data_IF_047462751803
#
_entry.id   IF_047462751803
#
_cell.length_a   1.000
_cell.length_b   1.000
_cell.length_c   1.000
_cell.angle_alpha   90.00
_cell.angle_beta   90.00
_cell.angle_gamma   90.00
#
_symmetry.space_group_name_H-M   'P 1'
#
loop_
_entity.id
_entity.type
_entity.pdbx_description
1 polymer ?
#
# COMPACT_ATOMS: atom_id res chain seq x y z
N UNK A 1 -66.22 -1.61 5.80
CA UNK A 1 -65.43 -2.74 5.19
C UNK A 1 -65.18 -3.08 4.25
N UNK A 2 -64.57 -2.43 4.10
CA UNK A 2 -63.72 -3.12 2.41
C UNK A 2 -62.26 -2.39 2.66
N UNK A 3 -61.40 -4.03 2.58
CA UNK A 3 -59.69 -3.56 2.88
C UNK A 3 -58.91 -2.76 1.28
N UNK A 4 -58.20 -1.81 1.73
CA UNK A 4 -57.01 -1.38 0.66
C UNK A 4 -55.80 -2.26 0.95
N UNK A 5 -55.54 -2.94 -0.40
CA UNK A 5 -54.66 -3.74 -1.05
C UNK A 5 -53.46 -2.51 -1.12
N UNK A 6 -52.43 -2.53 -0.67
CA UNK A 6 -51.09 -2.07 -1.37
C UNK A 6 -50.15 -2.41 -2.19
N UNK A 7 -50.50 -1.89 -3.05
CA UNK A 7 -50.12 -2.16 -4.51
C UNK A 7 -48.17 -2.19 -4.46
N UNK A 8 -47.48 -3.09 -4.71
CA UNK A 8 -45.97 -3.25 -4.55
C UNK A 8 -45.70 -2.63 -5.94
N UNK A 9 -44.78 -1.54 -6.06
CA UNK A 9 -44.08 -1.22 -7.25
C UNK A 9 -42.72 -1.76 -7.48
N UNK A 10 -42.57 -2.82 -8.25
CA UNK A 10 -41.44 -2.95 -8.32
C UNK A 10 -41.36 -2.08 -10.05
N UNK A 11 -40.17 -1.50 -9.90
CA UNK A 11 -39.52 -0.85 -10.75
C UNK A 11 -38.64 -1.65 -11.43
N UNK A 12 -39.07 -2.44 -12.97
CA UNK A 12 -37.76 -2.69 -13.71
C UNK A 12 -36.80 -1.33 -14.50
N UNK A 13 -36.02 -1.72 -14.06
CA UNK A 13 -34.82 -1.14 -15.18
C UNK A 13 -34.51 -1.55 -16.12
N UNK A 14 -35.29 -1.46 -17.55
CA UNK A 14 -34.19 -2.23 -18.57
C UNK A 14 -33.35 -1.64 -19.04
N UNK A 15 -32.09 -2.39 -19.45
CA UNK A 15 -31.06 -1.72 -19.86
C UNK A 15 -31.15 -1.63 -21.43
N UNK A 16 -31.19 -0.74 -22.15
CA UNK A 16 -31.65 -0.94 -23.31
C UNK A 16 -29.60 -1.12 -24.46
N UNK A 17 -28.90 -1.83 -24.53
CA UNK A 17 -27.68 -2.38 -25.15
C UNK A 17 -27.85 -2.15 -26.22
N UNK A 18 -27.53 -0.72 -26.75
CA UNK A 18 -27.15 -0.27 -28.09
C UNK A 18 -25.99 -0.71 -28.77
N UNK A 19 -26.00 -1.55 -29.55
CA UNK A 19 -25.16 -2.47 -30.48
C UNK A 19 -25.14 -1.55 -31.94
N UNK A 20 -23.70 -0.87 -32.26
CA UNK A 20 -23.45 -0.40 -33.50
C UNK A 20 -22.90 -1.53 -33.94
N UNK A 21 -23.55 -2.10 -35.30
CA UNK A 21 -22.75 -3.22 -36.46
C UNK A 21 -22.91 -1.96 -37.08
N UNK A 22 -21.37 -1.61 -38.01
CA UNK A 22 -21.30 -1.16 -38.90
C UNK A 22 -20.53 -2.24 -39.95
N UNK A 23 -21.01 -2.96 -40.47
CA UNK A 23 -20.53 -4.02 -41.67
C UNK A 23 -19.74 -3.20 -42.83
N UNK A 24 -18.39 -2.55 -43.25
CA UNK A 24 -17.67 -2.89 -44.63
C UNK A 24 -16.61 -3.66 -45.32
N UNK A 25 -16.91 -4.36 -46.01
CA UNK A 25 -15.96 -5.40 -46.48
C UNK A 25 -15.87 -4.62 -47.71
N UNK A 26 -14.28 -4.85 -47.71
CA UNK A 26 -14.03 -4.63 -49.22
C UNK A 26 -12.07 -5.57 -49.14
N UNK A 27 -11.77 -6.88 -49.62
CA UNK A 27 -10.71 -7.67 -49.21
C UNK A 27 -9.35 -6.53 -49.56
N UNK A 28 -8.40 -6.65 -48.72
CA UNK A 28 -7.67 -5.96 -48.98
C UNK A 28 -5.93 -7.34 -48.28
N UNK A 29 -5.30 -7.62 -49.07
CA UNK A 29 -4.11 -8.44 -48.44
C UNK A 29 -3.62 -8.30 -48.12
N UNK A 30 -3.77 -8.62 -46.68
CA UNK A 30 -2.62 -8.19 -45.62
C UNK A 30 -1.28 -9.06 -45.41
N UNK A 31 -0.26 -8.37 -46.25
CA UNK A 31 0.63 -9.16 -45.57
C UNK A 31 1.02 -9.35 -44.50
N UNK A 32 1.40 -10.61 -43.94
CA UNK A 32 1.70 -10.62 -42.68
C UNK A 32 3.02 -9.84 -42.03
N UNK A 33 2.86 -8.65 -41.61
CA UNK A 33 3.58 -7.55 -40.76
C UNK A 33 3.91 -8.61 -39.25
N UNK A 34 4.85 -9.24 -39.70
CA UNK A 34 4.97 -9.46 -37.89
C UNK A 34 5.14 -8.27 -36.97
N UNK A 35 4.09 -8.32 -36.28
CA UNK A 35 3.94 -7.20 -34.55
C UNK A 35 5.93 -7.23 -34.11
N UNK A 36 6.39 -6.11 -33.96
CA UNK A 36 7.57 -5.95 -33.34
C UNK A 36 7.24 -6.96 -32.29
N UNK A 37 7.94 -7.84 -31.76
CA UNK A 37 7.85 -8.51 -30.61
C UNK A 37 7.44 -7.70 -28.86
N UNK A 38 6.99 -7.46 -28.53
CA UNK A 38 6.07 -7.19 -27.58
C UNK A 38 7.06 -7.05 -26.42
N UNK A 39 7.36 -5.56 -25.91
CA UNK A 39 8.01 -5.83 -24.74
C UNK A 39 7.60 -5.83 -23.94
N UNK A 40 8.08 -6.65 -22.55
CA UNK A 40 7.28 -7.14 -21.69
C UNK A 40 6.89 -6.40 -20.39
N UNK A 41 5.41 -7.03 -20.05
CA UNK A 41 4.81 -5.47 -19.17
C UNK A 41 4.94 -6.24 -17.93
N UNK A 42 5.12 -5.16 -17.24
CA UNK A 42 5.16 -5.94 -15.28
C UNK A 42 3.91 -5.82 -15.01
N UNK A 43 3.77 -6.83 -14.15
CA UNK A 43 2.65 -6.72 -12.79
C UNK A 43 2.52 -6.25 -12.14
N UNK A 44 1.47 -5.65 -11.57
CA UNK A 44 1.58 -6.32 -9.65
C UNK A 44 2.38 -7.26 -8.87
N UNK A 45 1.95 -8.40 -9.93
CA UNK A 45 1.98 -9.82 -9.32
C UNK A 45 3.98 -9.79 -9.38
N UNK A 46 4.47 -9.31 -10.72
CA UNK A 46 6.04 -9.55 -10.55
C UNK A 46 6.23 -8.58 -9.78
N UNK A 47 6.44 -7.68 -9.44
CA UNK A 47 6.52 -6.64 -8.22
C UNK A 47 6.72 -7.11 -6.92
N UNK A 48 5.44 -8.24 -6.79
CA UNK A 48 5.58 -8.31 -4.88
C UNK A 48 6.35 -9.92 -5.05
N UNK A 49 6.59 -10.16 -6.39
CA UNK A 49 7.26 -11.74 -6.80
C UNK A 49 8.81 -11.73 -6.12
N UNK A 50 9.29 -10.30 -7.00
CA UNK A 50 10.69 -9.71 -6.51
C UNK A 50 10.75 -9.27 -5.24
N UNK A 51 10.06 -9.07 -4.65
CA UNK A 51 10.03 -8.74 -2.81
C UNK A 51 9.95 -10.04 -1.57
N UNK A 52 9.88 -11.28 -3.11
CA UNK A 52 9.51 -12.61 -2.01
C UNK A 52 11.01 -13.65 -2.01
N UNK A 53 10.40 -14.80 -1.61
CA UNK A 53 11.63 -15.47 -1.34
C UNK A 53 12.28 -15.92 -3.19
N UNK A 54 13.61 -16.22 -2.81
CA UNK A 54 13.91 -16.56 -4.40
C UNK A 54 13.50 -17.40 -5.54
N UNK A 55 12.60 -17.92 -4.85
CA UNK A 55 11.97 -18.99 -6.02
C UNK A 55 11.15 -18.19 -6.77
N UNK A 56 10.26 -17.34 -6.17
CA UNK A 56 9.64 -16.60 -6.75
C UNK A 56 10.13 -15.03 -7.65
N UNK A 57 11.39 -14.86 -6.80
CA UNK A 57 11.78 -13.62 -7.65
C UNK A 57 12.25 -13.92 -8.96
N UNK A 58 12.93 -15.27 -9.23
CA UNK A 58 13.33 -16.03 -10.20
C UNK A 58 12.26 -16.44 -11.22
N UNK A 59 10.91 -16.19 -11.33
CA UNK A 59 10.36 -16.60 -12.30
C UNK A 59 9.61 -15.93 -12.97
N UNK A 60 9.71 -14.31 -12.25
CA UNK A 60 9.97 -12.55 -13.06
C UNK A 60 10.70 -12.83 -14.20
N UNK A 61 10.65 -12.46 -15.32
CA UNK A 61 11.23 -12.19 -16.71
C UNK A 61 12.13 -11.08 -16.41
N UNK A 62 13.65 -11.32 -16.34
CA UNK A 62 14.50 -10.68 -16.27
C UNK A 62 14.76 -9.16 -16.88
N UNK A 63 14.43 -8.78 -17.97
CA UNK A 63 14.11 -7.18 -18.16
C UNK A 63 13.35 -7.01 -17.26
N UNK A 64 12.02 -6.95 -16.91
CA UNK A 64 11.06 -6.82 -16.43
C UNK A 64 11.42 -6.19 -14.42
N UNK A 65 12.02 -7.82 -14.31
CA UNK A 65 12.93 -7.64 -12.68
C UNK A 65 13.94 -6.63 -12.64
N UNK A 66 14.80 -6.25 -13.82
CA UNK A 66 15.84 -5.01 -13.60
C UNK A 66 15.45 -3.92 -13.40
N UNK A 67 14.45 -3.39 -14.46
CA UNK A 67 13.82 -2.63 -14.79
C UNK A 67 12.70 -2.22 -13.50
N UNK A 68 12.10 -3.17 -12.44
CA UNK A 68 11.43 -3.17 -11.56
C UNK A 68 12.06 -2.57 -10.40
N UNK A 69 13.50 -3.44 -10.32
CA UNK A 69 14.27 -3.27 -9.46
C UNK A 69 14.70 -1.89 -9.23
N UNK A 70 15.51 -1.38 -10.54
CA UNK A 70 15.71 0.13 -11.00
C UNK A 70 15.00 1.32 -10.26
N UNK A 71 13.25 0.63 -10.10
CA UNK A 71 12.18 1.53 -9.45
C UNK A 71 12.54 1.69 -7.65
N UNK A 72 12.94 0.52 -7.29
CA UNK A 72 12.98 0.65 -5.73
C UNK A 72 13.90 1.50 -5.30
N UNK A 73 13.33 1.57 -3.77
CA UNK A 73 13.69 2.68 -2.86
C UNK A 73 14.02 2.42 -1.86
N UNK A 74 15.06 1.68 -1.04
CA UNK A 74 14.64 0.68 0.10
C UNK A 74 14.90 1.59 1.48
N UNK A 75 13.73 2.52 2.18
CA UNK A 75 14.11 2.55 2.95
C UNK A 75 14.74 2.13 4.46
N UNK A 76 14.78 0.25 4.24
CA UNK A 76 15.18 -0.78 5.26
C UNK A 76 15.65 -1.52 3.84
N UNK A 77 17.22 -1.44 3.85
CA UNK A 77 18.25 -2.43 3.28
C UNK A 77 17.31 -3.62 2.90
N UNK A 78 16.73 -4.40 2.10
CA UNK A 78 16.30 -5.43 2.03
C UNK A 78 17.14 -6.94 1.26
N UNK A 79 17.88 -7.20 2.49
CA UNK A 79 19.32 -7.89 2.97
C UNK A 79 19.63 -7.78 4.23
N UNK A 80 18.19 -9.07 5.26
CA UNK A 80 18.69 -9.00 6.70
C UNK A 80 19.70 -9.96 6.68
N UNK A 81 20.52 -9.19 7.00
CA UNK A 81 22.33 -10.31 7.31
C UNK A 81 22.10 -11.28 8.07
N UNK A 82 21.96 -12.52 7.18
CA UNK A 82 21.97 -13.86 7.92
C UNK A 82 22.46 -14.18 9.14
N UNK A 83 21.74 -14.00 10.19
CA UNK A 83 21.69 -13.65 11.57
C UNK A 83 21.12 -14.33 12.64
N UNK A 84 20.25 -15.39 11.65
CA UNK A 84 19.94 -16.43 11.88
C UNK A 84 19.65 -17.70 11.27
N UNK A 85 21.27 -18.34 10.97
CA UNK A 85 21.22 -20.09 10.87
C UNK A 85 22.05 -20.62 11.78
N UNK A 86 21.62 -21.47 12.40
CA UNK A 86 21.59 -22.64 12.86
C UNK A 86 21.85 -22.36 14.62
N UNK A 87 20.69 -22.67 15.05
CA UNK A 87 20.26 -23.58 16.90
C UNK A 87 21.61 -25.00 16.48
N UNK A 88 22.44 -25.18 16.12
CA UNK A 88 22.99 -26.37 15.88
C UNK A 88 24.60 -26.25 15.24
N UNK A 89 25.65 -26.16 16.23
CA UNK A 89 27.10 -26.46 15.84
C UNK A 89 27.75 -25.75 17.07
N UNK A 90 27.96 -26.89 17.82
CA UNK A 90 28.81 -26.35 18.88
C UNK A 90 30.59 -26.00 18.05
N UNK A 91 30.85 -24.83 18.06
CA UNK A 91 32.24 -24.48 17.68
C UNK A 91 32.27 -23.07 18.24
N UNK A 92 33.56 -22.49 19.31
CA UNK A 92 33.91 -20.73 20.16
C UNK A 92 34.16 -20.57 18.94
N UNK A 93 33.25 -20.00 18.43
CA UNK A 93 33.69 -18.82 17.36
C UNK A 93 33.31 -17.30 17.79
N UNK A 94 34.51 -17.26 18.60
CA UNK A 94 34.93 -15.61 18.97
C UNK A 94 34.39 -14.33 18.92
N UNK A 95 33.76 -13.81 19.83
CA UNK A 95 33.09 -12.65 20.31
C UNK A 95 33.23 -11.44 19.17
N UNK A 96 31.58 -11.26 18.33
CA UNK A 96 31.66 -10.59 18.07
C UNK A 96 29.77 -10.33 18.47
N UNK A 97 29.46 -10.11 19.66
CA UNK A 97 28.48 -9.46 20.16
C UNK A 97 29.06 -8.12 20.14
N UNK A 98 28.95 -7.05 18.53
CA UNK A 98 29.26 -6.05 18.43
C UNK A 98 27.24 -5.40 18.88
N UNK A 99 27.63 -4.30 19.96
CA UNK A 99 26.02 -3.55 19.95
C UNK A 99 25.32 -2.94 18.38
N UNK A 100 24.42 -3.76 17.84
CA UNK A 100 23.45 -3.05 16.82
C UNK A 100 23.80 -1.99 17.37
N UNK A 101 23.66 -1.13 16.18
CA UNK A 101 23.41 0.52 16.08
C UNK A 101 21.86 0.49 16.01
N UNK A 102 21.21 1.84 16.69
CA UNK A 102 20.15 1.78 17.00
C UNK A 102 19.23 1.68 15.26
N UNK A 103 20.05 2.18 14.14
CA UNK A 103 19.20 1.91 13.20
C UNK A 103 19.26 0.35 12.77
N UNK A 104 19.93 -0.62 12.99
CA UNK A 104 20.29 -1.65 13.17
C UNK A 104 18.87 -2.48 13.73
N UNK A 105 18.70 -2.06 14.74
CA UNK A 105 17.34 -2.74 15.81
C UNK A 105 16.26 -2.54 15.20
N UNK A 106 16.09 -0.83 14.63
CA UNK A 106 14.70 0.01 13.41
C UNK A 106 14.93 -1.14 12.19
N UNK A 107 15.98 -1.73 11.62
CA UNK A 107 16.14 -2.50 10.82
C UNK A 107 15.29 -3.90 10.97
N UNK A 108 15.85 -4.65 11.99
CA UNK A 108 15.12 -5.49 13.19
C UNK A 108 13.59 -5.91 13.35
N UNK A 109 13.27 -4.15 13.17
CA UNK A 109 11.31 -4.50 13.14
C UNK A 109 10.69 -4.33 12.09
N UNK A 110 11.38 -3.76 11.02
CA UNK A 110 10.71 -4.30 9.57
C UNK A 110 11.08 -5.47 9.05
N UNK A 111 12.18 -6.69 9.34
CA UNK A 111 12.03 -7.51 8.92
C UNK A 111 11.65 -8.32 9.56
N UNK A 112 11.51 -8.46 10.69
CA UNK A 112 10.98 -9.00 11.78
C UNK A 112 10.38 -8.40 12.84
N UNK A 113 9.23 -8.16 12.61
CA UNK A 113 7.77 -7.23 14.11
C UNK A 113 7.78 -7.23 14.87
N UNK A 114 7.06 -6.69 15.66
CA UNK A 114 6.94 -7.41 17.03
C UNK A 114 5.55 -8.81 16.85
N UNK A 115 5.71 -9.35 17.39
CA UNK A 115 5.13 -10.94 18.01
C UNK A 115 3.19 -10.18 17.37
N UNK A 116 2.30 -9.42 17.82
CA UNK A 116 1.39 -9.28 17.09
C UNK A 116 0.74 -9.09 15.86
N UNK A 117 2.27 -8.23 15.05
CA UNK A 117 2.60 -8.27 13.74
C UNK A 117 2.24 -9.29 12.82
N UNK A 118 3.18 -10.32 13.50
CA UNK A 118 3.50 -11.55 13.00
C UNK A 118 2.61 -12.60 13.15
N UNK A 119 1.51 -12.53 13.96
CA UNK A 119 0.36 -13.42 14.53
C UNK A 119 -0.76 -12.55 13.20
N UNK A 120 -0.89 -10.89 12.98
CA UNK A 120 -1.69 -10.44 11.81
C UNK A 120 -1.45 -11.17 10.68
N UNK A 121 -0.09 -11.36 10.39
CA UNK A 121 0.32 -11.72 8.88
C UNK A 121 0.43 -13.38 8.70
N UNK A 122 0.26 -13.78 9.65
CA UNK A 122 0.16 -15.19 10.10
C UNK A 122 -1.39 -15.63 9.76
N UNK A 123 -2.37 -14.87 10.51
CA UNK A 123 -3.67 -15.03 10.19
C UNK A 123 -4.30 -14.37 8.58
N UNK A 124 -3.59 -13.78 8.09
CA UNK A 124 -4.16 -13.02 6.67
C UNK A 124 -3.47 -14.42 5.66
N UNK A 125 -2.58 -14.92 5.83
CA UNK A 125 -2.17 -16.41 5.39
C UNK A 125 -3.02 -17.40 5.40
N UNK A 126 -2.85 -17.74 6.72
CA UNK A 126 -3.92 -19.11 7.19
C UNK A 126 -5.34 -19.11 6.97
N UNK A 127 -5.82 -17.83 6.62
CA UNK A 127 -6.91 -17.13 6.31
C UNK A 127 -7.46 -17.79 4.87
N UNK A 128 -6.26 -18.10 4.00
CA UNK A 128 -6.40 -17.87 2.70
C UNK A 128 -6.85 -16.32 1.93
N UNK A 129 -6.24 -15.32 2.72
CA UNK A 129 -6.40 -14.12 2.31
C UNK A 129 -7.92 -13.28 2.18
N UNK A 130 -8.79 -14.29 3.78
CA UNK A 130 -9.80 -14.01 4.02
C UNK A 130 -10.23 -12.66 4.98
N UNK A 131 -10.40 -11.22 3.93
CA UNK A 131 -10.49 -9.92 4.48
C UNK A 131 -11.03 -9.85 5.94
N UNK A 132 -11.89 -10.95 6.57
CA UNK A 132 -12.98 -11.30 7.55
C UNK A 132 -12.06 -11.08 8.59
N UNK A 133 -11.08 -12.22 8.33
CA UNK A 133 -9.91 -12.36 9.60
C UNK A 133 -9.61 -11.02 10.12
N UNK A 134 -9.57 -10.27 9.55
CA UNK A 134 -8.38 -8.86 9.90
C UNK A 134 -9.60 -7.90 10.51
N UNK A 135 -10.72 -8.41 9.75
CA UNK A 135 -11.42 -7.43 10.48
C UNK A 135 -11.72 -7.99 11.38
N UNK A 136 -11.71 -8.92 12.16
CA UNK A 136 -11.77 -9.90 13.51
C UNK A 136 -10.87 -9.40 14.87
N UNK A 137 -10.07 -9.18 14.19
CA UNK A 137 -8.72 -8.62 15.20
C UNK A 137 -9.00 -6.78 15.49
N UNK A 138 -10.03 -6.41 15.10
CA UNK A 138 -10.50 -5.07 15.33
C UNK A 138 -11.34 -5.41 16.88
N UNK A 139 -10.65 -3.61 17.63
CA UNK A 139 -11.63 -3.72 18.77
C UNK A 139 -12.59 -3.12 18.24
N UNK A 140 -14.37 -3.71 18.61
CA UNK A 140 -15.32 -3.02 18.35
C UNK A 140 -15.98 -1.93 18.77
N UNK A 141 -14.90 -1.20 19.60
CA UNK A 141 -15.07 0.10 20.57
C UNK A 141 -15.21 1.22 18.78
N UNK A 142 -16.52 1.96 18.39
CA UNK A 142 -16.50 2.99 17.79
C UNK A 142 -15.86 3.86 18.34
N UNK A 143 -14.54 5.10 17.29
CA UNK A 143 -13.73 5.98 17.84
C UNK A 143 -14.57 7.13 16.77
N UNK A 144 -14.64 8.68 17.31
CA UNK A 144 -15.37 9.36 16.04
C UNK A 144 -13.88 9.55 15.71
N UNK A 145 -13.57 10.06 14.61
CA UNK A 145 -12.37 10.54 13.78
C UNK A 145 -12.03 12.43 14.42
N UNK A 146 -10.88 12.67 14.93
CA UNK A 146 -11.20 13.59 15.72
C UNK A 146 -10.34 15.00 14.96
N UNK A 147 -10.87 16.31 14.86
CA UNK A 147 -10.27 17.21 14.13
C UNK A 147 -8.81 17.60 13.46
N UNK A 148 -8.75 17.22 12.62
CA UNK A 148 -7.25 16.82 12.44
C UNK A 148 -6.48 18.66 11.30
N UNK A 149 -5.72 19.58 11.91
CA UNK A 149 -5.20 20.78 11.52
C UNK A 149 -6.40 21.65 11.00
N UNK A 150 -7.70 21.51 11.64
CA UNK A 150 -8.45 22.20 11.35
C UNK A 150 -9.51 21.64 10.10
N UNK A 151 -9.61 20.69 9.82
CA UNK A 151 -10.15 19.72 8.98
C UNK A 151 -11.95 20.15 8.78
N UNK A 152 -12.27 19.87 9.83
CA UNK A 152 -13.85 20.11 9.90
C UNK A 152 -14.51 21.57 9.71
N UNK A 153 -13.70 22.34 10.01
CA UNK A 153 -13.83 24.02 9.36
C UNK A 153 -13.41 23.65 7.88
N UNK A 154 -13.17 22.97 7.04
CA UNK A 154 -13.03 23.14 5.81
C UNK A 154 -13.74 21.84 5.13
N UNK A 155 -14.56 21.35 5.86
CA UNK A 155 -15.35 20.25 5.40
C UNK A 155 -14.71 19.28 5.07
N UNK A 156 -13.19 18.90 5.19
CA UNK A 156 -12.81 17.62 4.85
C UNK A 156 -12.57 16.84 5.93
N UNK A 157 -13.08 15.37 4.88
CA UNK A 157 -13.16 14.10 5.58
C UNK A 157 -11.88 13.21 4.93
N UNK A 158 -10.89 13.09 6.21
CA UNK A 158 -9.52 12.35 6.11
C UNK A 158 -9.84 10.93 6.01
N UNK A 159 -11.18 10.17 6.71
CA UNK A 159 -11.09 9.03 6.82
C UNK A 159 -12.43 8.50 5.72
N UNK A 160 -12.91 7.56 5.07
CA UNK A 160 -13.46 6.64 4.67
C UNK A 160 -15.34 6.82 5.68
N UNK A 161 -15.42 7.00 6.68
CA UNK A 161 -15.79 6.80 7.93
C UNK A 161 -16.00 8.24 8.81
N UNK A 162 -17.03 8.86 9.19
CA UNK A 162 -16.21 10.08 10.45
C UNK A 162 -16.23 9.00 11.86
N UNK A 163 -15.95 7.60 11.74
CA UNK A 163 -15.50 6.92 12.79
C UNK A 163 -14.63 6.26 12.21
N UNK A 164 -13.57 5.75 13.23
CA UNK A 164 -12.86 4.88 13.14
C UNK A 164 -12.37 3.24 14.21
N UNK A 165 -11.72 2.29 13.97
CA UNK A 165 -11.66 1.19 14.98
C UNK A 165 -9.91 1.23 15.34
N UNK A 166 -9.91 0.34 15.88
CA UNK A 166 -8.19 0.29 16.16
C UNK A 166 -8.07 -1.46 16.60
N UNK A 167 -7.10 -1.87 16.12
CA UNK A 167 -6.35 -3.32 16.67
C UNK A 167 -6.66 -3.46 17.93
N UNK A 168 -7.35 -4.86 18.51
CA UNK A 168 -7.29 -4.79 19.93
C UNK A 168 -5.93 -5.31 20.61
N UNK A 169 -4.76 -5.21 19.96
CA UNK A 169 -3.27 -5.03 20.70
C UNK A 169 -2.82 -3.67 19.95
N UNK A 170 -2.76 -3.27 21.37
CA UNK A 170 -1.68 -2.33 21.44
C UNK A 170 -0.82 -1.95 20.89
N UNK A 171 0.38 -2.89 20.90
CA UNK A 171 1.60 -2.99 20.45
C UNK A 171 1.63 -3.07 18.70
N UNK A 172 0.33 -3.79 18.35
CA UNK A 172 0.03 -3.43 16.47
C UNK A 172 -0.33 -1.94 16.29
N UNK A 173 -1.16 -0.88 16.88
CA UNK A 173 -1.20 -0.11 16.85
C UNK A 173 -0.30 0.80 16.75
N UNK A 174 1.01 0.12 17.81
CA UNK A 174 1.92 1.15 18.16
C UNK A 174 3.25 0.88 17.08
N UNK A 175 2.94 0.04 16.34
CA UNK A 175 3.87 -0.33 15.11
C UNK A 175 3.36 0.19 13.84
N UNK A 176 2.16 0.14 13.68
CA UNK A 176 1.29 0.80 12.53
C UNK A 176 1.90 2.73 12.77
N UNK A 177 1.58 3.26 13.90
CA UNK A 177 2.46 4.37 14.22
C UNK A 177 3.72 4.92 13.98
N UNK A 178 4.89 3.53 14.25
CA UNK A 178 5.71 3.40 14.18
C UNK A 178 6.63 3.77 12.86
N UNK A 179 5.50 2.79 11.83
CA UNK A 179 5.47 2.69 10.48
C UNK A 179 5.75 4.25 9.47
N UNK A 180 4.53 5.01 10.01
CA UNK A 180 4.58 5.93 9.54
C UNK A 180 5.36 7.33 10.12
N UNK A 181 5.96 7.24 11.35
CA UNK A 181 6.84 7.99 12.12
C UNK A 181 8.24 7.39 11.15
N UNK A 182 9.10 6.18 10.93
CA UNK A 182 10.12 5.67 10.46
C UNK A 182 10.26 6.27 8.61
N UNK A 183 8.75 5.95 7.96
CA UNK A 183 9.15 6.89 6.30
C UNK A 183 9.05 8.06 6.75
N UNK A 184 8.37 8.85 7.67
CA UNK A 184 9.35 10.24 7.71
C UNK A 184 10.46 10.67 7.58
N UNK A 185 11.25 9.78 8.79
CA UNK A 185 12.52 9.42 9.07
C UNK A 185 13.21 9.43 8.13
N UNK A 186 12.91 8.52 7.73
CA UNK A 186 13.93 7.87 6.43
C UNK A 186 13.84 8.25 4.87
N UNK A 187 12.57 8.77 4.43
CA UNK A 187 12.06 9.04 3.39
C UNK A 187 13.38 9.78 2.52
N UNK A 188 13.82 10.78 3.54
CA UNK A 188 14.87 12.26 3.18
C UNK A 188 16.00 11.06 2.51
N UNK A 189 16.25 9.96 2.75
CA UNK A 189 17.95 9.12 2.60
C UNK A 189 17.49 8.72 0.95
N UNK A 190 16.33 8.46 0.49
CA UNK A 190 16.03 7.84 -1.13
C UNK A 190 15.32 9.48 -1.83
N UNK A 191 15.35 10.52 -1.42
CA UNK A 191 14.30 11.67 -2.02
C UNK A 191 13.47 11.75 -1.89
N UNK A 192 12.69 11.26 -1.10
CA UNK A 192 11.23 11.01 -0.53
C UNK A 192 11.26 12.17 0.54
N UNK A 193 10.55 13.78 0.52
CA UNK A 193 10.55 14.23 2.05
C UNK A 193 9.03 14.29 1.95
N UNK A 194 8.94 14.13 3.10
CA UNK A 194 6.99 14.18 4.04
C UNK A 194 6.85 14.19 4.90
N UNK A 195 5.97 14.87 5.46
CA UNK A 195 5.56 14.93 6.84
C UNK A 195 4.14 14.22 7.41
N UNK A 196 3.89 14.17 7.86
CA UNK A 196 2.71 13.85 8.83
C UNK A 196 1.84 14.98 9.22
N UNK A 197 0.79 15.06 7.84
CA UNK A 197 -0.35 16.19 8.08
C UNK A 197 -1.42 15.86 7.29
N UNK A 198 -2.45 16.61 7.19
CA UNK A 198 -3.79 16.07 6.97
C UNK A 198 -3.59 16.30 5.43
N UNK A 199 -2.29 16.69 4.77
CA UNK A 199 -2.27 16.68 3.42
C UNK A 199 -1.46 15.87 2.63
N UNK A 200 -0.38 15.32 3.86
CA UNK A 200 0.31 14.70 3.27
C UNK A 200 0.83 13.20 4.34
N UNK A 201 0.65 12.12 3.69
CA UNK A 201 1.43 11.08 4.71
C UNK A 201 0.27 10.37 5.74
N UNK A 202 -0.85 10.80 5.75
CA UNK A 202 -1.91 10.58 6.94
C UNK A 202 -2.71 9.11 6.85
N UNK A 203 -2.28 8.22 5.64
CA UNK A 203 -3.45 6.78 5.59
C UNK A 203 -2.05 5.71 4.47
N UNK A 204 -2.89 4.78 4.45
CA UNK A 204 -2.58 3.78 3.87
C UNK A 204 -3.77 2.82 3.75
N UNK A 205 -3.25 1.75 3.02
CA UNK A 205 -4.61 1.14 2.29
C UNK A 205 -3.96 -0.77 2.85
N UNK A 206 -4.24 -1.62 3.96
CA UNK A 206 -4.15 -2.52 4.37
C UNK A 206 -4.77 -3.50 3.33
N UNK A 207 -3.76 -4.38 2.37
CA UNK A 207 -4.18 -5.56 1.80
C UNK A 207 -3.51 -6.85 2.19
N UNK A 208 -4.64 -7.91 1.61
CA UNK A 208 -3.55 -9.10 1.35
C UNK A 208 -3.34 -9.32 -0.19
N UNK A 209 -2.08 -10.12 0.16
CA UNK A 209 -1.39 -10.08 -1.84
C UNK A 209 -2.47 -11.37 -2.05
N UNK A 210 -3.72 -11.08 -3.15
CA UNK A 210 -4.25 -12.57 -3.73
C UNK A 210 -3.08 -14.02 -4.06
N UNK A 211 -2.26 -14.02 -4.45
CA UNK A 211 -1.44 -15.23 -4.75
C UNK A 211 -0.58 -15.79 -3.38
N UNK A 212 -0.49 -14.26 -2.73
CA UNK A 212 0.70 -15.56 -1.49
C UNK A 212 -0.28 -15.36 0.33
N UNK A 213 -1.14 -14.53 0.18
CA UNK A 213 -1.88 -14.13 0.84
C UNK A 213 -1.03 -13.80 1.98
N UNK A 214 0.09 -12.65 1.60
CA UNK A 214 1.12 -11.98 2.24
C UNK A 214 0.45 -10.47 2.45
N UNK A 215 0.15 -9.95 3.94
CA UNK A 215 -0.05 -9.23 4.52
C UNK A 215 0.67 -7.71 4.05
N UNK A 216 -0.02 -6.69 3.28
CA UNK A 216 1.15 -5.66 3.08
C UNK A 216 -0.02 -4.36 3.39
N UNK A 217 0.95 -2.85 3.12
CA UNK A 217 0.43 -1.59 3.32
C UNK A 217 1.03 -1.39 2.14
N UNK A 218 -0.43 -0.36 1.08
CA UNK A 218 0.46 0.74 0.49
C UNK A 218 0.19 1.61 0.92
N UNK A 219 0.96 3.10 1.14
CA UNK A 219 1.12 4.68 1.58
C UNK A 219 0.67 5.47 0.75
N UNK A 220 0.41 6.49 0.62
CA UNK A 220 0.10 7.35 -0.09
C UNK A 220 0.67 8.74 0.76
N UNK A 221 1.65 9.09 0.12
CA UNK A 221 2.72 10.22 0.72
C UNK A 221 1.87 11.32 -0.46
N UNK A 222 1.90 12.87 -0.18
CA UNK A 222 1.29 14.28 -0.88
C UNK A 222 0.00 13.76 -2.02
N UNK A 223 -1.06 13.67 -0.89
CA UNK A 223 -2.26 13.00 -1.15
C UNK A 223 -2.70 14.06 -1.75
N UNK A 224 -3.16 15.54 -1.00
CA UNK A 224 -3.59 16.83 -1.26
C UNK A 224 -2.47 17.64 -1.99
N UNK A 225 -2.05 17.37 -3.35
CA UNK A 225 -1.17 18.39 -3.98
C UNK A 225 -2.02 20.26 -3.62
N UNK A 226 -1.07 20.97 -3.68
CA UNK A 226 -1.78 22.57 -3.30
C UNK A 226 -2.41 22.95 -4.67
N UNK A 227 -3.71 23.66 -4.88
CA UNK A 227 -3.73 23.93 -6.11
C UNK A 227 -2.77 24.63 -6.71
N UNK A 228 -2.50 24.95 -7.94
CA UNK A 228 -1.45 25.56 -8.60
C UNK A 228 -2.16 25.87 -9.78
N UNK A 229 -2.41 27.11 -10.74
CA UNK A 229 -3.23 27.18 -12.26
C UNK A 229 -1.96 26.86 -13.30
N UNK A 230 -0.99 26.79 -12.56
CA UNK A 230 0.41 25.94 -13.42
C UNK A 230 0.38 24.91 -13.92
N UNK A 231 1.05 24.15 -12.17
CA UNK A 231 1.83 23.28 -11.71
C UNK A 231 0.47 22.21 -12.01
N UNK A 232 -0.62 21.97 -11.10
CA UNK A 232 -1.67 21.01 -10.53
C UNK A 232 -3.04 22.06 -10.93
N UNK A 233 -3.58 22.31 -12.14
CA UNK A 233 -4.27 22.72 -12.16
C UNK A 233 -5.67 22.17 -11.58
N UNK A 234 -6.06 21.00 -10.94
CA UNK A 234 -6.80 20.33 -10.32
C UNK A 234 -7.57 20.44 -9.04
N UNK A 235 -8.75 19.85 -8.57
CA UNK A 235 -9.32 20.73 -7.64
C UNK A 235 -9.78 19.78 -6.73
N UNK A 236 -9.04 19.04 -5.87
CA UNK A 236 -9.15 17.74 -5.18
C UNK A 236 -10.55 17.93 -4.20
N UNK A 237 -11.49 18.61 -3.93
CA UNK A 237 -12.20 19.26 -2.95
C UNK A 237 -11.86 19.07 -2.07
N UNK A 238 -12.30 19.27 -0.66
CA UNK A 238 -12.39 20.34 0.45
C UNK A 238 -11.20 20.04 1.27
N UNK A 239 -10.55 18.48 1.04
CA UNK A 239 -9.51 18.32 1.95
C UNK A 239 -8.28 18.81 1.17
N UNK A 240 -8.42 19.12 0.24
CA UNK A 240 -6.83 20.06 -1.06
C UNK A 240 -6.69 21.63 0.30
N UNK A 241 -8.22 21.99 0.53
CA UNK A 241 -7.98 23.53 0.83
C UNK A 241 -6.87 24.21 1.75
N UNK A 242 -6.17 24.49 1.45
CA UNK A 242 -5.12 25.86 1.65
C UNK A 242 -3.50 24.46 2.48
N UNK A 243 -3.77 23.29 1.18
CA UNK A 243 -2.47 22.78 1.12
C UNK A 243 -1.40 23.46 0.89
N UNK A 244 0.04 23.00 1.27
CA UNK A 244 1.32 23.43 1.29
C UNK A 244 2.11 22.24 0.60
N UNK A 245 1.24 21.32 -0.05
CA UNK A 245 2.14 20.26 -1.07
C UNK A 245 2.45 20.42 -1.97
N UNK A 246 3.65 20.77 -2.56
CA UNK A 246 4.02 21.15 -3.73
C UNK A 246 3.96 20.13 -4.78
N UNK A 247 3.23 20.60 -5.78
CA UNK A 247 3.19 19.50 -7.19
C UNK A 247 4.37 19.46 -8.18
N UNK A 248 5.24 18.85 -7.96
CA UNK A 248 6.51 18.38 -8.26
C UNK A 248 6.99 17.17 -9.08
N UNK A 249 8.31 16.54 -9.37
CA UNK A 249 9.05 15.78 -9.70
C UNK A 249 9.36 14.76 -8.48
N UNK A 250 8.91 15.32 -6.93
CA UNK A 250 8.61 14.35 -6.02
C UNK A 250 7.48 13.41 -5.83
N UNK A 251 6.30 13.88 -6.86
CA UNK A 251 5.24 12.83 -6.47
C UNK A 251 5.59 11.54 -7.04
N UNK A 252 7.09 11.52 -8.07
CA UNK A 252 7.30 10.20 -8.18
C UNK A 252 7.27 9.06 -7.38
N UNK A 253 7.38 9.61 -6.05
CA UNK A 253 8.04 8.57 -4.49
C UNK A 253 7.02 8.32 -3.50
N UNK A 254 5.66 8.58 -4.22
CA UNK A 254 4.49 8.93 -3.23
C UNK A 254 4.21 7.86 -2.89
N UNK A 255 4.15 6.48 -4.03
CA UNK A 255 3.70 5.23 -3.02
C UNK A 255 4.67 4.69 -2.35
N UNK A 256 4.39 3.88 -1.32
CA UNK A 256 5.45 3.58 -0.09
C UNK A 256 4.79 2.38 0.12
N UNK A 257 5.36 0.81 -0.24
CA UNK A 257 4.69 -0.60 0.06
C UNK A 257 5.86 -0.92 1.43
N UNK A 258 4.86 -1.25 2.30
CA UNK A 258 5.39 -2.41 3.43
C UNK A 258 4.88 -3.43 2.83
N UNK A 259 5.63 -4.89 3.09
CA UNK A 259 5.30 -6.20 3.23
C UNK A 259 5.49 -6.89 4.56
N UNK A 260 4.90 -7.44 5.03
CA UNK A 260 4.95 -8.16 6.52
C UNK A 260 5.82 -9.28 5.93
N UNK A 261 6.02 -10.11 7.12
CA UNK A 261 7.09 -11.44 6.42
C UNK A 261 6.03 -12.16 6.18
N UNK A 262 6.57 -12.66 5.00
CA UNK A 262 5.71 -13.96 4.58
C UNK A 262 5.62 -15.57 5.11
N UNK A 263 4.65 -15.81 6.06
CA UNK A 263 4.62 -17.13 6.31
C UNK A 263 4.87 -18.36 5.25
N UNK A 264 5.65 -19.15 5.83
CA UNK A 264 5.66 -20.79 5.09
C UNK A 264 4.03 -21.72 5.62
N UNK A 265 4.53 -22.56 4.49
CA UNK A 265 3.58 -23.71 4.99
C UNK A 265 3.66 -24.58 6.53
N UNK A 266 4.43 -24.45 7.16
CA UNK A 266 4.97 -25.00 8.66
C UNK A 266 4.21 -23.38 9.51
N UNK A 267 4.06 -23.93 10.74
CA UNK A 267 3.34 -23.07 11.60
C UNK A 267 4.14 -21.75 12.43
N UNK A 268 5.39 -22.40 12.28
CA UNK A 268 6.54 -21.22 12.66
C UNK A 268 7.80 -21.11 11.74
N UNK A 269 7.19 -21.11 10.50
CA UNK A 269 8.30 -21.11 9.47
C UNK A 269 8.20 -19.63 8.38
N UNK A 270 8.86 -18.88 8.46
CA UNK A 270 8.91 -17.75 7.05
C UNK A 270 10.28 -17.95 6.04
N UNK A 271 9.26 -17.53 5.13
CA UNK A 271 10.06 -17.51 3.85
C UNK A 271 10.39 -15.94 3.31
N UNK A 272 9.97 -15.24 3.21
CA UNK A 272 10.66 -13.90 3.03
C UNK A 272 10.34 -12.71 4.26
N UNK A 273 11.63 -12.09 4.89
CA UNK A 273 11.43 -11.29 5.67
C UNK A 273 10.31 -9.95 5.44
N UNK A 274 10.01 -8.97 6.36
CA UNK A 274 9.17 -7.75 5.87
C UNK A 274 10.53 -6.77 5.00
N UNK A 275 9.86 -6.14 4.51
CA UNK A 275 10.32 -4.88 4.01
C UNK A 275 9.36 -3.33 3.66
N UNK A 276 10.18 -2.73 3.58
CA UNK A 276 9.55 -1.08 3.72
C UNK A 276 10.62 -0.33 2.65
N UNK A 277 10.13 0.04 1.33
CA UNK A 277 10.55 0.77 0.46
C UNK A 277 9.60 1.63 -0.54
N UNK A 278 10.04 2.60 -0.98
CA UNK A 278 9.51 3.30 -2.00
C UNK A 278 9.66 2.82 -3.55
N UNK A 279 8.35 3.31 -4.45
CA UNK A 279 8.07 2.66 -5.34
C UNK A 279 8.36 3.60 -6.07
N UNK A 280 9.50 4.37 -6.87
CA UNK A 280 9.77 4.89 -7.96
C UNK A 280 9.08 4.94 -9.22
N UNK A 281 8.27 5.64 -9.42
CA UNK A 281 6.91 6.19 -10.74
C UNK A 281 7.21 7.48 -11.40
N UNK A 282 8.69 7.67 -11.22
CA UNK A 282 9.43 8.25 -12.32
C UNK A 282 8.85 8.10 -14.10
N UNK A 283 8.07 9.06 -14.98
CA UNK A 283 7.75 9.14 -16.19
C UNK A 283 8.14 7.60 -17.14
N UNK A 284 9.73 7.48 -17.13
CA UNK A 284 9.89 6.59 -17.66
C UNK A 284 10.57 5.40 -17.19
N UNK A 285 10.56 5.04 -15.99
CA UNK A 285 10.21 4.27 -15.25
C UNK A 285 8.96 2.88 -15.83
N UNK A 286 9.32 1.68 -15.10
CA UNK A 286 8.42 0.50 -15.56
C UNK A 286 7.26 0.52 -14.50
N UNK A 287 7.07 1.11 -13.63
CA UNK A 287 6.34 1.44 -12.58
C UNK A 287 5.08 2.21 -13.59
N UNK A 288 5.66 3.28 -13.52
CA UNK A 288 5.18 4.45 -13.95
C UNK A 288 4.18 4.09 -15.64
N UNK A 289 5.03 3.27 -16.65
CA UNK A 289 4.51 2.42 -17.50
C UNK A 289 3.62 1.65 -17.46
N UNK A 290 3.65 0.66 -16.84
CA UNK A 290 2.78 -0.48 -16.73
C UNK A 290 1.89 -0.61 -15.12
N UNK A 291 2.53 -0.15 -14.82
CA UNK A 291 1.61 -0.03 -12.97
C UNK A 291 0.62 1.00 -12.29
N UNK A 292 0.91 2.35 -13.18
CA UNK A 292 0.39 3.16 -12.88
C UNK A 292 -1.35 3.57 -14.23
N UNK A 293 -2.54 3.76 -14.04
CA UNK A 293 -3.21 3.60 -14.97
C UNK A 293 -3.10 5.11 -15.52
N UNK A 294 -3.65 4.75 -16.70
CA UNK A 294 -3.26 6.32 -17.51
C UNK A 294 -4.27 7.72 -16.95
N UNK A 295 -5.31 7.53 -16.15
CA UNK A 295 -6.16 8.30 -15.61
C UNK A 295 -5.94 9.03 -14.42
N UNK A 296 -4.71 8.21 -14.10
CA UNK A 296 -4.08 8.42 -12.74
C UNK A 296 -2.18 8.95 -12.59
N UNK A 297 -1.93 9.02 -14.07
CA UNK A 297 -0.76 9.21 -14.28
C UNK A 297 -0.33 10.41 -13.77
N UNK A 298 -0.71 11.49 -13.77
CA UNK A 298 -1.02 12.67 -13.79
C UNK A 298 -0.28 13.02 -12.33
N UNK A 299 -1.13 12.20 -11.28
CA UNK A 299 -0.61 12.35 -9.55
C UNK A 299 0.10 10.48 -9.43
N UNK A 300 0.82 9.77 -10.51
CA UNK A 300 1.59 9.08 -10.06
C UNK A 300 0.77 8.10 -9.03
N UNK A 301 -0.15 7.43 -8.94
CA UNK A 301 -0.45 6.23 -8.12
C UNK A 301 -0.97 5.57 -8.57
N UNK A 302 -0.13 3.88 -7.41
CA UNK A 302 -1.01 2.98 -7.41
C UNK A 302 -2.02 2.28 -6.95
N UNK A 303 -3.07 1.65 -7.32
CA UNK A 303 -4.05 1.31 -6.60
C UNK A 303 -3.48 -0.20 -5.96
N UNK A 304 -4.53 0.22 -4.64
CA UNK A 304 -4.28 -0.66 -4.03
C UNK A 304 -4.86 -2.52 -3.78
N UNK A 305 -5.90 -2.13 -4.80
CA UNK A 305 -6.69 -3.28 -5.61
C UNK A 305 -5.86 -4.12 -6.60
N UNK A 306 -4.81 -3.30 -7.14
CA UNK A 306 -3.76 -4.14 -8.29
C UNK A 306 -3.24 -5.19 -7.31
N UNK A 307 -2.64 -4.71 -6.09
CA UNK A 307 -1.43 -5.51 -5.17
C UNK A 307 -2.50 -6.86 -4.76
N UNK A 308 -4.37 -6.64 -4.41
CA UNK A 308 -4.35 -7.61 -3.73
C UNK A 308 -5.99 -7.27 -3.46
N UNK A 309 -6.55 -8.10 -2.45
CA UNK A 309 -7.69 -7.77 -1.65
C UNK A 309 -7.70 -6.75 -0.43
N UNK A 310 -7.96 -5.68 -1.05
CA UNK A 310 -7.92 -4.42 0.11
C UNK A 310 -9.22 -4.64 1.26
N UNK A 311 -8.45 -4.43 2.75
CA UNK A 311 -8.98 -4.82 3.84
C UNK A 311 -9.73 -3.58 4.56
N UNK A 312 -9.13 -2.88 4.59
CA UNK A 312 -9.12 -1.63 5.65
C UNK A 312 -8.14 -0.59 5.16
N UNK A 313 -8.75 0.84 5.57
CA UNK A 313 -7.74 2.09 5.66
C UNK A 313 -7.18 2.16 6.82
N UNK A 314 -5.74 2.33 6.80
CA UNK A 314 -4.98 2.52 8.05
C UNK A 314 -4.44 3.67 8.22
N UNK A 315 -4.78 4.85 9.07
CA UNK A 315 -4.97 6.17 9.12
C UNK A 315 -4.03 7.32 10.20
N UNK A 316 -3.04 7.59 10.52
CA UNK A 316 -2.31 8.46 11.52
C UNK A 316 -3.01 9.82 11.27
N UNK A 317 -3.22 10.15 12.26
CA UNK A 317 -3.84 11.77 12.71
C UNK A 317 -3.49 12.38 13.06
N UNK A 318 -2.65 13.40 12.86
CA UNK A 318 -2.15 13.95 13.85
C UNK A 318 -2.51 14.99 14.19
N UNK A 319 -3.05 15.16 15.65
CA UNK A 319 -3.78 15.80 16.73
C UNK A 319 -2.70 16.79 17.75
N UNK A 320 -1.24 16.43 17.19
CA UNK A 320 -0.56 17.66 18.72
C UNK A 320 -0.72 16.47 19.96
N UNK A 321 -0.08 17.40 20.75
CA UNK A 321 -0.22 17.01 22.49
C UNK A 321 -1.11 16.88 23.13
N UNK A 322 -2.69 17.20 22.03
CA UNK A 322 -3.88 17.36 22.74
C UNK A 322 -4.56 16.05 22.71
N UNK A 323 -5.01 15.35 23.63
CA UNK A 323 -5.96 14.38 23.73
C UNK A 323 -6.26 14.30 22.60
N UNK A 324 -6.82 12.51 21.85
CA UNK A 324 -6.64 11.31 22.96
C UNK A 324 -5.21 10.58 22.28
N UNK A 325 -4.84 9.60 23.28
CA UNK A 325 -3.39 9.16 23.38
C UNK A 325 -3.48 8.29 22.19
N UNK A 326 -4.05 8.49 21.37
CA UNK A 326 -3.96 7.68 19.83
C UNK A 326 -4.14 8.48 18.17
N UNK A 327 -3.27 8.08 17.55
CA UNK A 327 -3.03 8.36 16.38
C UNK A 327 -3.44 7.63 15.76
N UNK A 328 -3.83 6.26 15.63
CA UNK A 328 -3.97 5.56 14.37
C UNK A 328 -5.72 5.23 14.22
N UNK A 329 -6.21 4.95 13.44
CA UNK A 329 -7.84 5.02 13.21
C UNK A 329 -7.53 4.01 11.82
N UNK A 330 -8.46 2.39 11.74
CA UNK A 330 -8.55 1.86 11.04
C UNK A 330 -10.39 2.24 10.64
N UNK A 331 -10.28 1.90 9.19
CA UNK A 331 -11.55 2.16 8.63
C UNK A 331 -12.19 1.33 7.77
#
# INVERSE_FOLDING_TARGET
MAMAIPSLSLRFSILLSLSFAASSSSPFFFSNLQSPPSIPKATPSDLLSLLGPPSQSSSVNHLVADELKSCFKFLVPFNPVNTQISSDTKFPSSRRSLLKSPRDKENDLVWWPPEPVLELARLAFDSGGDPDSIHRALDPTVLPVPDVEGSKEDKCELTRTPYGRRFISQELNSYLEYLFKLIVERGPDVGLKVSLSRYDLFHGHLFIATQTGRLGILFHAKEYPGYDKEAFPCYLGYCQKDSNVTYDDSMNLRNILWLAPLPSNSTQGWIAPGVLLVLDAHPEGIIYRDLIPEYVNFVRTIYEDDLGNVVVDVNYLNIGDSQPDYQIFIC
#
